data_IF_296790132519
#
_entry.id   IF_296790132519
#
_cell.length_a   1.000
_cell.length_b   1.000
_cell.length_c   1.000
_cell.angle_alpha   90.00
_cell.angle_beta   90.00
_cell.angle_gamma   90.00
#
_symmetry.space_group_name_H-M   'P 1'
#
loop_
_entity.id
_entity.type
_entity.pdbx_description
1 polymer ?
#
# COMPACT_ATOMS: atom_id res chain seq x y z
N UNK A 1 -54.32 41.99 -30.53
CA UNK A 1 -54.56 40.74 -29.77
C UNK A 1 -53.43 39.47 -29.66
N UNK A 2 -53.25 39.33 -28.24
CA UNK A 2 -51.75 38.33 -28.40
C UNK A 2 -51.82 36.89 -29.02
N UNK A 3 -50.75 36.68 -29.69
CA UNK A 3 -49.46 35.92 -29.53
C UNK A 3 -49.80 34.59 -29.35
N UNK A 4 -49.21 34.06 -30.22
CA UNK A 4 -49.00 32.64 -30.55
C UNK A 4 -47.72 32.59 -30.53
N UNK A 5 -46.67 32.16 -30.02
CA UNK A 5 -45.63 31.84 -30.24
C UNK A 5 -44.63 31.48 -29.11
N UNK A 6 -44.97 30.64 -28.73
CA UNK A 6 -44.05 30.23 -27.49
C UNK A 6 -44.53 29.02 -26.65
N UNK A 7 -44.82 27.74 -28.19
CA UNK A 7 -44.59 26.56 -26.94
C UNK A 7 -43.64 25.50 -28.06
N UNK A 8 -43.53 24.65 -27.15
CA UNK A 8 -42.53 23.95 -28.48
C UNK A 8 -40.81 23.60 -28.15
N UNK A 9 -40.00 24.44 -27.37
CA UNK A 9 -38.44 24.16 -27.34
C UNK A 9 -38.04 23.82 -25.46
N UNK A 10 -38.28 22.97 -24.75
CA UNK A 10 -38.10 23.69 -23.69
C UNK A 10 -38.23 22.20 -22.91
N UNK A 11 -37.43 20.83 -23.00
CA UNK A 11 -37.24 19.95 -21.74
C UNK A 11 -37.17 18.55 -22.52
N UNK A 12 -35.72 18.51 -22.92
CA UNK A 12 -35.33 16.81 -22.90
C UNK A 12 -33.72 16.34 -22.81
N UNK A 13 -32.94 17.63 -22.54
CA UNK A 13 -31.64 17.10 -22.47
C UNK A 13 -31.38 17.06 -20.98
N UNK A 14 -32.02 17.25 -20.09
CA UNK A 14 -31.17 17.25 -18.57
C UNK A 14 -31.02 16.16 -17.77
N UNK A 15 -31.90 14.86 -18.33
CA UNK A 15 -32.13 13.75 -18.00
C UNK A 15 -30.79 13.00 -18.22
N UNK A 16 -30.40 13.12 -19.29
CA UNK A 16 -29.40 11.78 -20.03
C UNK A 16 -28.12 12.45 -19.29
N UNK A 17 -27.64 13.57 -19.27
CA UNK A 17 -26.26 14.16 -18.73
C UNK A 17 -25.94 13.96 -16.84
N UNK A 18 -27.46 13.84 -16.69
CA UNK A 18 -27.30 13.21 -14.96
C UNK A 18 -26.91 11.53 -14.83
N UNK A 19 -27.26 10.77 -15.76
CA UNK A 19 -27.40 9.95 -15.90
C UNK A 19 -25.70 9.05 -16.00
N UNK A 20 -25.05 10.06 -17.24
CA UNK A 20 -24.05 9.85 -17.28
C UNK A 20 -22.62 10.38 -16.66
N UNK A 21 -23.08 11.35 -15.74
CA UNK A 21 -22.34 11.99 -14.47
C UNK A 21 -22.20 10.95 -13.35
N UNK A 22 -23.37 10.05 -13.14
CA UNK A 22 -23.87 8.58 -12.10
C UNK A 22 -23.21 7.90 -12.59
N UNK A 23 -23.00 7.29 -13.58
CA UNK A 23 -22.49 6.11 -13.95
C UNK A 23 -20.62 6.32 -13.91
N UNK A 24 -20.47 7.30 -14.57
CA UNK A 24 -19.02 7.92 -14.26
C UNK A 24 -18.14 8.05 -13.30
N UNK A 25 -19.07 8.10 -12.28
CA UNK A 25 -18.75 8.88 -10.56
C UNK A 25 -18.83 7.08 -10.08
N UNK A 26 -19.76 6.24 -10.56
CA UNK A 26 -19.78 4.98 -9.99
C UNK A 26 -18.55 4.48 -10.22
N UNK A 27 -17.85 4.11 -11.78
CA UNK A 27 -17.30 3.50 -11.84
C UNK A 27 -15.66 4.09 -11.85
N UNK A 28 -15.25 5.30 -11.49
CA UNK A 28 -14.67 5.98 -10.98
C UNK A 28 -14.11 5.25 -9.22
N UNK A 29 -15.53 5.05 -8.54
CA UNK A 29 -15.38 4.76 -7.39
C UNK A 29 -15.19 3.10 -7.33
N UNK A 30 -15.76 2.61 -8.05
CA UNK A 30 -15.52 1.12 -8.08
C UNK A 30 -13.58 0.82 -8.41
N UNK A 31 -13.38 1.98 -9.25
CA UNK A 31 -11.76 1.58 -9.64
C UNK A 31 -10.92 2.01 -8.30
N UNK A 32 -11.15 3.09 -7.80
CA UNK A 32 -10.58 3.74 -6.51
C UNK A 32 -10.50 2.44 -5.38
N UNK A 33 -11.67 2.09 -5.10
CA UNK A 33 -11.63 0.87 -4.23
C UNK A 33 -10.37 -0.12 -4.57
N UNK A 34 -10.89 -0.60 -5.57
CA UNK A 34 -10.31 -2.05 -6.08
C UNK A 34 -8.45 -1.72 -6.14
N UNK A 35 -8.38 -0.36 -6.30
CA UNK A 35 -6.69 0.27 -6.23
C UNK A 35 -6.35 -0.39 -4.44
N UNK A 36 -7.12 0.46 -3.75
CA UNK A 36 -7.15 0.48 -2.02
C UNK A 36 -7.31 -0.99 -1.70
N UNK A 37 -8.24 -1.52 -2.01
CA UNK A 37 -8.29 -2.71 -1.57
C UNK A 37 -6.59 -3.58 -2.31
N UNK A 38 -6.47 -3.72 -3.11
CA UNK A 38 -5.10 -4.25 -3.96
C UNK A 38 -3.79 -3.74 -2.71
N UNK A 39 -3.61 -2.46 -2.39
CA UNK A 39 -2.68 -1.86 -1.86
C UNK A 39 -2.72 -2.49 -0.37
N UNK A 40 -4.38 -2.90 0.46
CA UNK A 40 -4.02 -3.15 1.57
C UNK A 40 -3.63 -4.46 1.83
N UNK A 41 -4.07 -5.49 0.13
CA UNK A 41 -4.03 -7.09 0.44
C UNK A 41 -2.02 -7.54 0.53
N UNK A 42 -1.65 -6.20 -0.38
CA UNK A 42 -0.36 -6.62 -0.98
C UNK A 42 0.39 -6.03 0.45
N UNK A 43 0.18 -4.85 1.21
CA UNK A 43 0.17 -4.64 2.37
C UNK A 43 0.70 -5.72 3.82
N UNK A 44 -0.76 -6.05 3.34
CA UNK A 44 -0.76 -7.88 4.67
C UNK A 44 0.68 -8.90 4.36
N UNK A 45 0.48 -8.65 2.61
CA UNK A 45 1.42 -9.73 2.24
C UNK A 45 3.11 -8.93 2.64
N UNK A 46 3.59 -8.07 2.34
CA UNK A 46 4.59 -7.37 2.73
C UNK A 46 5.18 -7.34 4.24
N UNK A 47 3.93 -8.13 5.38
CA UNK A 47 4.15 -8.23 6.85
C UNK A 47 4.10 -9.48 6.95
N UNK A 48 2.98 -10.48 6.21
CA UNK A 48 3.40 -12.30 6.27
C UNK A 48 4.44 -12.90 5.54
N UNK A 49 4.99 -12.25 4.52
CA UNK A 49 6.41 -12.85 3.83
C UNK A 49 7.99 -12.78 4.94
N UNK A 50 8.44 -11.47 5.78
CA UNK A 50 8.97 -11.53 6.43
C UNK A 50 8.48 -12.40 7.82
N UNK A 51 7.03 -12.85 7.83
CA UNK A 51 6.71 -13.16 9.10
C UNK A 51 7.44 -15.03 9.08
N UNK A 52 6.82 -15.30 8.00
CA UNK A 52 7.22 -16.55 7.72
C UNK A 52 8.13 -17.27 7.90
N UNK A 53 9.50 -16.10 7.05
CA UNK A 53 10.71 -16.44 7.01
C UNK A 53 11.36 -16.30 8.34
N UNK A 54 10.62 -15.04 9.50
CA UNK A 54 11.41 -15.20 10.42
C UNK A 54 11.37 -16.78 11.34
N UNK A 55 10.36 -17.04 11.41
CA UNK A 55 9.83 -18.59 11.74
C UNK A 55 11.04 -19.46 11.51
N UNK A 56 11.32 -19.88 9.92
CA UNK A 56 12.32 -20.74 9.15
C UNK A 56 13.54 -20.39 9.70
N UNK A 57 14.15 -19.12 9.48
CA UNK A 57 14.97 -18.56 10.35
C UNK A 57 15.46 -18.28 11.73
N UNK A 58 14.61 -18.85 12.21
CA UNK A 58 14.78 -18.89 13.94
C UNK A 58 15.69 -19.70 14.15
N UNK A 59 15.86 -20.98 13.78
CA UNK A 59 16.94 -22.04 14.52
C UNK A 59 18.43 -21.16 14.01
N UNK A 60 18.49 -20.59 13.23
CA UNK A 60 19.40 -19.39 13.07
C UNK A 60 20.30 -18.44 14.11
N UNK A 61 19.08 -18.07 14.39
CA UNK A 61 19.31 -16.89 16.11
C UNK A 61 19.76 -17.61 17.34
N UNK A 62 19.64 -18.63 17.12
CA UNK A 62 20.28 -19.71 17.82
C UNK A 62 21.30 -19.83 18.17
N UNK A 63 22.08 -19.78 16.75
CA UNK A 63 23.28 -19.93 16.60
C UNK A 63 24.30 -18.94 16.63
N UNK A 64 23.62 -17.75 15.76
CA UNK A 64 24.13 -16.44 15.33
C UNK A 64 23.14 -15.39 15.24
N UNK A 65 22.81 -14.56 16.29
CA UNK A 65 22.07 -13.50 16.24
C UNK A 65 22.26 -12.60 15.16
N UNK A 66 23.52 -11.98 15.11
CA UNK A 66 24.00 -10.98 13.74
C UNK A 66 23.38 -11.84 12.18
N UNK A 67 23.67 -13.00 11.72
CA UNK A 67 23.63 -13.63 10.67
C UNK A 67 21.94 -13.30 10.31
N UNK A 68 21.16 -14.32 11.51
CA UNK A 68 19.50 -13.93 11.53
C UNK A 68 19.31 -12.33 11.40
N UNK A 69 19.44 -11.60 12.05
CA UNK A 69 18.89 -10.26 11.83
C UNK A 69 19.52 -9.70 10.52
N UNK A 70 20.87 -9.87 9.77
CA UNK A 70 21.20 -9.71 8.44
C UNK A 70 20.06 -10.53 7.32
N UNK A 71 19.70 -11.96 6.99
CA UNK A 71 19.07 -12.30 6.74
C UNK A 71 17.37 -11.46 6.88
N UNK A 72 17.02 -11.19 7.49
CA UNK A 72 15.73 -10.89 7.81
C UNK A 72 15.30 -9.55 7.28
N UNK A 73 16.46 -8.58 7.06
CA UNK A 73 16.62 -7.17 6.66
C UNK A 73 16.59 -7.73 5.28
N UNK A 74 17.59 -8.90 4.29
CA UNK A 74 17.82 -8.91 3.30
C UNK A 74 15.84 -9.09 2.77
N UNK A 75 15.35 -10.27 3.49
CA UNK A 75 14.05 -10.74 3.11
C UNK A 75 13.44 -9.56 3.13
N UNK A 76 13.46 -8.57 4.54
CA UNK A 76 12.13 -7.10 4.06
C UNK A 76 12.63 -6.45 2.88
N UNK A 77 13.91 -6.57 2.87
CA UNK A 77 14.53 -5.50 1.56
C UNK A 77 13.74 -6.30 0.36
N UNK A 78 13.98 -7.70 0.24
CA UNK A 78 13.80 -8.16 -1.29
C UNK A 78 11.61 -8.16 -1.18
N UNK A 79 11.18 -7.84 -0.37
CA UNK A 79 10.05 -8.40 -0.30
C UNK A 79 9.62 -7.03 -0.69
N UNK A 80 10.20 -5.41 0.24
CA UNK A 80 9.36 -4.18 -0.24
C UNK A 80 9.58 -4.17 -1.67
N UNK A 81 10.46 -4.80 -2.40
CA UNK A 81 11.14 -4.32 -3.70
C UNK A 81 10.30 -4.95 -4.65
N UNK A 82 10.27 -6.27 -4.84
CA UNK A 82 9.25 -7.40 -4.84
C UNK A 82 7.56 -6.64 -5.23
N UNK A 83 7.09 -6.59 -4.38
CA UNK A 83 5.71 -6.68 -3.88
C UNK A 83 5.37 -4.93 -4.80
N UNK A 84 6.41 -4.29 -4.14
CA UNK A 84 6.08 -2.59 -4.91
C UNK A 84 6.39 -2.89 -6.65
N UNK A 85 7.18 -3.53 -7.29
CA UNK A 85 7.34 -3.48 -8.48
C UNK A 85 5.89 -4.65 -9.04
N UNK A 86 5.70 -5.12 -8.02
CA UNK A 86 4.12 -6.45 -8.11
C UNK A 86 3.23 -5.23 -8.42
N UNK A 87 3.16 -4.13 -7.14
CA UNK A 87 1.87 -3.49 -7.12
C UNK A 87 1.82 -2.47 -8.12
N UNK A 88 2.78 -1.44 -8.79
CA UNK A 88 2.84 -1.05 -9.55
C UNK A 88 2.88 -1.38 -11.33
N UNK A 89 2.52 -2.97 -11.41
CA UNK A 89 2.85 -3.60 -12.31
C UNK A 89 1.72 -3.21 -13.80
N UNK A 90 2.41 -2.22 -14.80
CA UNK A 90 1.68 -1.74 -16.08
C UNK A 90 0.44 -0.72 -15.77
N UNK A 91 1.03 -0.43 -14.48
CA UNK A 91 0.36 1.16 -13.99
C UNK A 91 1.27 2.53 -14.21
N UNK A 92 0.91 3.65 -14.61
CA UNK A 92 1.86 4.55 -14.37
C UNK A 92 2.02 5.32 -12.73
N UNK A 93 2.95 5.60 -12.37
CA UNK A 93 3.38 5.93 -11.29
C UNK A 93 3.60 6.92 -10.61
N UNK A 94 2.60 7.85 -9.83
CA UNK A 94 2.31 8.54 -9.86
C UNK A 94 3.18 8.72 -8.17
N UNK A 95 3.81 10.24 -7.81
CA UNK A 95 4.72 9.85 -6.74
C UNK A 95 3.87 10.37 -5.62
N UNK A 96 2.57 10.96 -5.49
CA UNK A 96 1.80 11.06 -4.40
C UNK A 96 1.07 9.28 -4.33
N UNK A 97 0.51 8.35 -5.49
CA UNK A 97 0.25 7.74 -4.40
C UNK A 97 1.33 6.33 -4.08
N UNK A 98 2.48 6.55 -4.88
CA UNK A 98 3.39 5.96 -4.38
C UNK A 98 4.27 6.26 -2.97
N UNK A 99 4.07 7.44 -2.62
CA UNK A 99 4.14 7.62 -1.01
C UNK A 99 3.03 7.03 -0.24
N UNK A 100 1.52 7.44 -0.66
CA UNK A 100 0.68 6.68 0.08
C UNK A 100 0.75 5.26 0.38
N UNK A 101 0.99 4.70 -0.81
CA UNK A 101 1.21 3.37 -0.72
C UNK A 101 2.00 3.07 0.55
N UNK A 102 3.77 3.44 -0.06
CA UNK A 102 4.86 2.87 1.08
C UNK A 102 4.50 3.46 2.54
N UNK A 103 3.87 4.70 2.78
CA UNK A 103 3.77 4.76 4.30
C UNK A 103 2.29 3.78 4.54
N UNK A 104 1.51 3.20 3.69
CA UNK A 104 0.21 2.56 4.33
C UNK A 104 1.43 1.42 4.85
N UNK A 105 1.74 0.30 3.76
CA UNK A 105 2.85 -0.70 4.23
C UNK A 105 3.54 -0.46 5.66
N UNK A 106 3.99 0.78 5.78
CA UNK A 106 4.75 1.07 7.15
C UNK A 106 3.90 0.70 8.05
N UNK A 107 2.85 1.20 7.77
CA UNK A 107 2.10 1.07 9.31
C UNK A 107 1.20 0.05 9.62
N UNK A 108 0.88 -0.54 8.02
CA UNK A 108 0.47 -2.29 8.46
C UNK A 108 1.63 -2.83 9.11
N UNK A 109 2.75 -3.30 8.93
CA UNK A 109 3.92 -3.87 9.20
C UNK A 109 4.34 -3.68 11.03
N UNK A 110 4.18 -2.03 11.04
CA UNK A 110 4.26 -1.86 12.12
C UNK A 110 3.07 -2.15 13.29
N UNK A 111 1.75 -2.24 12.76
CA UNK A 111 0.39 -2.22 13.78
C UNK A 111 0.32 -3.96 13.96
N UNK A 112 0.69 -4.72 12.85
CA UNK A 112 0.68 -5.91 12.87
C UNK A 112 1.93 -6.59 13.87
N UNK A 113 3.17 -6.35 13.72
CA UNK A 113 4.65 -6.65 14.32
C UNK A 113 4.73 -6.64 15.49
N UNK A 114 4.47 -5.14 16.25
CA UNK A 114 4.88 -4.59 17.05
C UNK A 114 4.19 -5.57 18.48
N UNK A 115 2.62 -5.56 18.38
CA UNK A 115 2.51 -6.29 19.49
C UNK A 115 2.69 -7.94 19.41
N UNK A 116 3.72 -8.42 18.30
CA UNK A 116 4.32 -9.55 18.66
C UNK A 116 5.35 -9.92 19.38
N UNK A 117 6.32 -8.42 19.29
CA UNK A 117 7.83 -8.07 19.98
C UNK A 117 7.32 -7.83 21.01
N UNK A 118 5.72 -7.38 21.77
CA UNK A 118 5.55 -5.94 23.14
C UNK A 118 5.33 -7.09 23.93
N UNK A 119 4.39 -8.16 23.50
CA UNK A 119 3.77 -8.97 23.85
C UNK A 119 4.05 -11.07 24.03
N UNK A 120 4.91 -11.42 22.65
CA UNK A 120 5.34 -11.98 22.61
C UNK A 120 6.18 -13.04 23.26
N UNK A 121 6.51 -14.08 22.88
CA UNK A 121 7.60 -15.31 23.44
C UNK A 121 9.19 -14.05 23.39
N UNK A 122 9.40 -13.67 21.78
CA UNK A 122 10.39 -12.78 22.05
C UNK A 122 10.56 -11.41 22.02
N UNK A 123 10.44 -11.12 23.32
CA UNK A 123 10.28 -10.12 24.00
C UNK A 123 11.13 -8.78 23.80
N UNK A 124 10.89 -7.79 23.10
CA UNK A 124 11.85 -6.90 22.44
C UNK A 124 11.47 -4.93 23.73
N UNK A 125 12.16 -4.37 24.27
CA UNK A 125 12.26 -2.95 24.56
C UNK A 125 10.83 -2.50 23.41
N UNK A 126 10.39 -1.39 24.15
CA UNK A 126 9.38 -0.68 22.41
C UNK A 126 10.98 0.11 22.09
N UNK A 127 11.16 0.34 22.87
CA UNK A 127 13.06 1.32 22.00
C UNK A 127 13.75 0.29 20.99
N UNK A 128 13.62 -1.19 21.52
CA UNK A 128 14.61 -1.70 21.23
C UNK A 128 13.88 -2.92 20.00
N UNK A 129 13.03 -2.57 19.60
CA UNK A 129 12.10 -2.90 18.64
C UNK A 129 12.16 -1.94 17.43
N UNK A 130 11.72 -0.86 17.78
CA UNK A 130 11.67 0.65 16.88
C UNK A 130 13.73 0.80 16.14
N UNK A 131 14.40 0.28 17.01
CA UNK A 131 15.77 0.48 16.66
C UNK A 131 16.17 -0.37 15.64
N UNK A 132 15.55 -1.78 15.78
CA UNK A 132 16.46 -2.90 15.06
C UNK A 132 15.64 -3.26 14.22
N UNK A 133 14.19 -3.30 14.47
CA UNK A 133 13.08 -3.60 13.12
C UNK A 133 12.16 -2.50 12.74
N UNK A 134 11.84 -1.43 13.76
CA UNK A 134 11.02 -0.54 13.56
C UNK A 134 11.52 0.40 12.08
N UNK A 135 12.54 0.63 12.44
CA UNK A 135 13.72 1.64 11.53
C UNK A 135 14.17 0.67 9.77
N UNK A 136 13.69 -0.60 9.75
CA UNK A 136 13.89 -1.29 9.07
C UNK A 136 12.73 -1.36 7.66
N UNK A 137 11.64 -0.98 8.49
CA UNK A 137 10.08 -0.74 7.43
C UNK A 137 10.30 -0.15 7.01
N UNK A 138 11.20 1.40 7.03
CA UNK A 138 11.18 2.72 6.22
C UNK A 138 11.45 2.01 4.99
N UNK A 139 12.13 1.40 4.85
CA UNK A 139 12.65 0.71 3.07
C UNK A 139 11.28 1.06 2.16
N UNK A 140 10.16 0.45 2.96
CA UNK A 140 8.74 0.46 2.54
C UNK A 140 8.65 2.06 1.99
N UNK A 141 8.73 3.15 2.32
CA UNK A 141 8.23 4.34 1.72
C UNK A 141 9.60 5.05 0.73
N UNK A 142 10.61 4.80 1.40
CA UNK A 142 11.88 4.97 0.83
C UNK A 142 11.73 4.57 -0.83
N UNK A 143 11.60 2.98 -0.90
CA UNK A 143 11.56 2.15 -2.03
C UNK A 143 10.23 2.70 -3.25
N UNK A 144 9.46 2.90 -2.53
CA UNK A 144 7.79 3.77 -3.16
C UNK A 144 8.38 4.80 -3.98
N UNK A 145 8.93 6.07 -2.99
CA UNK A 145 9.45 7.21 -3.88
C UNK A 145 10.62 6.92 -5.10
N UNK A 146 11.64 6.02 -4.32
CA UNK A 146 12.53 6.16 -5.62
C UNK A 146 12.17 5.46 -7.09
N UNK A 147 11.23 4.41 -6.52
CA UNK A 147 10.65 3.59 -8.04
C UNK A 147 9.56 4.88 -8.52
N UNK A 148 9.28 5.75 -7.86
CA UNK A 148 7.71 7.08 -8.69
C UNK A 148 9.05 7.70 -9.52
N UNK A 149 10.36 8.36 -8.87
CA UNK A 149 11.23 8.58 -9.30
C UNK A 149 12.03 8.29 -10.66
N UNK A 150 12.58 6.64 -10.64
CA UNK A 150 12.98 6.25 -11.53
C UNK A 150 11.88 6.37 -13.16
N UNK A 151 10.58 6.14 -12.58
CA UNK A 151 9.82 5.88 -13.56
C UNK A 151 9.15 6.99 -14.35
N UNK A 152 10.16 8.24 -13.84
CA UNK A 152 9.85 9.80 -14.43
C UNK A 152 10.79 10.28 -15.51
N UNK A 153 12.03 9.06 -15.17
CA UNK A 153 13.66 9.55 -15.93
C UNK A 153 13.21 9.23 -17.52
#
# INVERSE_FOLDING_TARGET
>A
MADVAGVLCGGHHSGARGRWVKSARGGIMAAKTRIAARAVWIGLLSWFVPFVFGFLLFPIKKMNGPLFSTLMYLVVLATSGLLLAFYFRRRAVSVRESAMVGTLWLAINLILDYPMFAFGPMKLTALGYYSEIGLVYLTFPVFALLAARLAKS
#
